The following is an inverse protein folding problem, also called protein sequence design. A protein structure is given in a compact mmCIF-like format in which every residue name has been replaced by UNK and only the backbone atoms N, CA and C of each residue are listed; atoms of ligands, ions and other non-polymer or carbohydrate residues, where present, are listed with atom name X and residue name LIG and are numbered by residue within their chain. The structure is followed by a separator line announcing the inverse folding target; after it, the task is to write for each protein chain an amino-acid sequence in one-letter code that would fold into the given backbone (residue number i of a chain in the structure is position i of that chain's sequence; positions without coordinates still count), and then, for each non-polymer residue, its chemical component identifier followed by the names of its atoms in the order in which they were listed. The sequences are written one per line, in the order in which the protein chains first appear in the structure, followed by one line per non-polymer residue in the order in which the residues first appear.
data_IF_361452975622
#
_entry.id   IF_361452975622
#
_cell.length_a   1.000
_cell.length_b   1.000
_cell.length_c   1.000
_cell.angle_alpha   90.00
_cell.angle_beta   90.00
_cell.angle_gamma   90.00
#
_symmetry.space_group_name_H-M   'P 1'
#
loop_
_entity.id
_entity.type
_entity.pdbx_description
1 polymer ?
#
# COMPACT_ATOMS: atom_id res chain seq x y z
N UNK A 1 8.01 -13.14 -38.63
CA UNK A 1 8.53 -12.13 -37.54
C UNK A 1 7.61 -11.60 -36.88
N UNK A 2 6.17 -11.83 -36.72
CA UNK A 2 5.04 -11.58 -36.42
C UNK A 2 5.03 -13.04 -35.68
N UNK A 3 4.88 -13.73 -35.97
CA UNK A 3 4.77 -15.60 -35.21
C UNK A 3 5.45 -15.80 -34.02
N UNK A 4 7.16 -15.19 -33.99
CA UNK A 4 8.07 -15.12 -33.20
C UNK A 4 7.32 -14.54 -31.82
N UNK A 5 6.28 -13.08 -32.07
CA UNK A 5 5.88 -11.71 -31.02
C UNK A 5 5.15 -12.69 -30.66
N UNK A 6 4.14 -13.44 -31.31
CA UNK A 6 2.78 -14.20 -30.56
C UNK A 6 3.35 -15.03 -29.86
N UNK A 7 4.04 -16.16 -30.14
CA UNK A 7 4.73 -17.04 -28.95
C UNK A 7 4.94 -16.55 -27.63
N UNK A 8 6.04 -15.44 -27.77
CA UNK A 8 6.40 -14.80 -26.53
C UNK A 8 5.35 -14.64 -25.70
N UNK A 9 4.10 -13.71 -26.44
CA UNK A 9 3.03 -12.86 -25.33
C UNK A 9 2.23 -14.38 -24.86
N UNK A 10 2.21 -15.19 -25.89
CA UNK A 10 1.71 -16.85 -25.27
C UNK A 10 2.55 -17.24 -23.86
N UNK A 11 3.64 -17.69 -24.35
CA UNK A 11 4.89 -17.48 -23.04
C UNK A 11 4.50 -17.11 -21.81
N UNK A 12 4.68 -15.70 -22.06
CA UNK A 12 4.47 -14.65 -20.53
C UNK A 12 2.92 -14.78 -19.87
N UNK A 13 2.02 -15.40 -20.86
CA UNK A 13 0.62 -15.43 -20.62
C UNK A 13 0.82 -16.62 -19.40
N UNK A 14 1.19 -17.73 -19.96
CA UNK A 14 1.36 -18.99 -19.70
C UNK A 14 2.60 -18.94 -18.22
N UNK A 15 3.67 -17.92 -18.17
CA UNK A 15 4.00 -17.61 -16.66
C UNK A 15 3.27 -17.29 -15.99
N UNK A 16 2.75 -16.10 -16.19
CA UNK A 16 1.62 -15.22 -15.63
C UNK A 16 0.83 -15.94 -14.58
N UNK A 17 0.19 -17.04 -15.41
CA UNK A 17 -0.79 -17.77 -14.66
C UNK A 17 -0.52 -18.63 -13.56
N UNK A 18 0.70 -18.98 -13.67
CA UNK A 18 1.63 -19.70 -12.54
C UNK A 18 1.99 -18.66 -11.34
N UNK A 19 2.03 -17.45 -11.37
CA UNK A 19 1.83 -16.78 -10.42
C UNK A 19 0.75 -16.63 -9.71
N UNK A 20 1.16 -17.42 -8.32
CA UNK A 20 0.36 -17.44 -7.07
C UNK A 20 -0.36 -15.62 -6.86
N UNK A 21 -1.53 -15.41 -7.03
CA UNK A 21 -2.02 -14.00 -6.60
C UNK A 21 -2.72 -14.91 -5.62
N UNK A 22 -2.33 -13.52 -4.39
CA UNK A 22 -2.95 -13.77 -3.36
C UNK A 22 -4.67 -13.77 -3.13
N UNK A 23 -5.31 -14.29 -2.49
CA UNK A 23 -6.35 -14.55 -2.57
C UNK A 23 -7.52 -12.79 -2.15
N UNK A 24 -8.01 -12.95 -2.17
CA UNK A 24 -8.92 -11.37 -2.69
C UNK A 24 -8.89 -11.04 -0.74
N UNK A 25 -9.33 -12.49 -0.05
CA UNK A 25 -9.80 -12.29 1.33
C UNK A 25 -7.81 -11.64 2.29
N UNK A 26 -7.12 -12.44 1.53
CA UNK A 26 -5.78 -11.61 1.97
C UNK A 26 -4.89 -10.52 1.62
N UNK A 27 -5.72 -9.81 0.86
CA UNK A 27 -5.48 -8.47 0.18
C UNK A 27 -6.12 -7.76 1.39
N UNK A 28 -7.40 -7.82 1.49
CA UNK A 28 -8.36 -6.77 2.40
C UNK A 28 -7.50 -7.20 3.77
N UNK A 29 -7.43 -8.17 4.47
CA UNK A 29 -6.64 -8.56 5.47
C UNK A 29 -5.50 -7.27 5.71
N UNK A 30 -4.68 -7.49 4.54
CA UNK A 30 -3.33 -6.66 4.23
C UNK A 30 -3.76 -5.37 4.31
N UNK A 31 -4.95 -4.68 3.63
CA UNK A 31 -4.79 -3.60 4.01
C UNK A 31 -5.90 -3.23 5.08
N UNK A 32 -5.99 -3.40 5.38
CA UNK A 32 -6.85 -3.34 7.01
C UNK A 32 -6.13 -3.00 8.15
N UNK A 33 -4.67 -4.19 7.97
CA UNK A 33 -4.01 -3.45 8.96
C UNK A 33 -2.94 -2.24 8.48
N UNK A 34 -3.05 -2.32 7.40
CA UNK A 34 -2.04 -0.62 6.95
C UNK A 34 -2.98 0.60 7.19
N UNK A 35 -4.57 0.33 7.15
CA UNK A 35 -5.79 1.49 7.35
C UNK A 35 -5.12 1.57 9.13
N UNK A 36 -5.16 0.42 9.66
CA UNK A 36 -5.32 0.51 10.78
C UNK A 36 -3.83 1.55 11.60
N UNK A 37 -2.57 1.25 10.88
CA UNK A 37 -1.05 1.96 11.35
C UNK A 37 -1.20 3.23 10.76
N UNK A 38 -2.04 3.37 9.66
CA UNK A 38 -2.07 4.95 9.45
C UNK A 38 -2.85 5.84 10.47
N UNK A 39 -4.14 5.06 10.64
CA UNK A 39 -5.13 5.70 12.17
C UNK A 39 -4.11 6.27 13.09
N UNK A 40 -3.20 5.38 13.63
CA UNK A 40 -2.41 5.50 14.60
C UNK A 40 -1.04 6.70 14.50
N UNK A 41 -0.68 6.52 13.36
CA UNK A 41 0.35 7.37 12.86
C UNK A 41 -0.40 8.77 12.64
N UNK A 42 -2.03 9.11 11.96
CA UNK A 42 -2.68 10.62 12.12
C UNK A 42 -2.50 10.74 13.49
N UNK A 43 -3.24 10.15 14.39
CA UNK A 43 -3.32 10.46 16.04
C UNK A 43 -2.36 10.67 16.38
N UNK A 44 -1.11 10.27 16.44
CA UNK A 44 0.18 10.39 16.84
C UNK A 44 0.81 12.35 16.13
N UNK A 45 0.49 12.17 15.21
CA UNK A 45 1.07 13.50 14.28
C UNK A 45 0.05 14.47 15.08
N UNK A 46 -1.33 14.53 15.14
CA UNK A 46 -2.27 15.41 15.68
C UNK A 46 -1.49 15.36 16.80
N UNK A 47 -1.33 14.73 17.97
CA UNK A 47 -0.85 15.01 19.18
C UNK A 47 0.15 16.16 19.35
N UNK A 48 1.11 15.75 18.51
CA UNK A 48 2.69 16.40 18.29
C UNK A 48 2.45 17.69 17.94
N UNK A 49 1.45 17.95 17.25
CA UNK A 49 0.93 19.35 16.53
C UNK A 49 -0.04 20.32 17.43
N UNK A 50 -0.29 19.37 17.86
CA UNK A 50 -1.54 20.25 19.34
C UNK A 50 -0.22 20.72 20.50
N UNK A 51 0.75 19.79 20.83
CA UNK A 51 1.54 19.93 21.28
C UNK A 51 2.79 21.25 21.47
N UNK A 52 3.10 21.06 20.25
CA UNK A 52 3.42 22.26 19.35
C UNK A 52 2.86 23.26 19.39
N UNK A 53 2.04 23.81 18.76
CA UNK A 53 1.34 24.91 18.89
C UNK A 53 0.58 25.72 20.15
N UNK A 54 0.74 24.82 21.40
CA UNK A 54 0.38 25.58 22.80
C UNK A 54 2.08 26.20 22.75
N UNK A 55 3.00 25.18 22.43
CA UNK A 55 4.04 25.57 22.69
C UNK A 55 4.38 27.15 22.22
N UNK A 56 3.79 27.43 21.32
CA UNK A 56 4.06 28.42 20.22
C UNK A 56 3.38 29.18 20.97
N UNK A 57 2.63 29.12 20.90
CA UNK A 57 1.36 30.41 21.66
C UNK A 57 1.97 30.83 23.02
N UNK A 58 2.96 29.75 23.80
CA UNK A 58 3.81 30.48 25.14
C UNK A 58 4.96 31.49 24.32
N UNK A 59 5.65 31.11 23.40
CA UNK A 59 6.63 31.45 22.91
C UNK A 59 6.41 33.45 22.12
N UNK A 60 5.18 33.60 21.50
CA UNK A 60 5.09 34.55 20.98
C UNK A 60 3.61 35.38 21.77
#
# INVERSE_FOLDING_TARGET
MFSKIGKYFFEVRKELSKVAWLNRQELRGSTIVVLAFCIILVMFLFVIDLLLSNVRGWVY
#
